data_IF_307454595845
#
_entry.id   IF_307454595845
#
_cell.length_a   1.000
_cell.length_b   1.000
_cell.length_c   1.000
_cell.angle_alpha   90.00
_cell.angle_beta   90.00
_cell.angle_gamma   90.00
#
_symmetry.space_group_name_H-M   'P 1'
#
loop_
_entity.id
_entity.type
_entity.pdbx_description
1 polymer ?
#
# COMPACT_ATOMS: atom_id res chain seq x y z
N UNK A 1 -6.74 -13.63 -2.87
CA UNK A 1 -5.34 -13.07 -3.01
C UNK A 1 -6.20 -11.35 -2.67
N UNK A 2 -4.69 -11.02 -1.65
CA UNK A 2 -4.97 -9.81 -0.52
C UNK A 2 -4.06 -8.57 -1.52
N UNK A 3 -4.28 -7.52 -1.49
CA UNK A 3 -3.74 -6.61 -2.04
C UNK A 3 -2.22 -6.66 -1.21
N UNK A 4 -1.89 -6.73 -0.21
CA UNK A 4 -0.75 -7.25 0.84
C UNK A 4 -0.01 -8.45 -0.10
N UNK A 5 -0.43 -9.35 -0.72
CA UNK A 5 0.42 -10.17 -1.39
C UNK A 5 0.14 -9.89 -2.69
N UNK A 6 -0.31 -9.29 -3.51
CA UNK A 6 -0.57 -8.56 -4.51
C UNK A 6 1.02 -7.38 -4.81
N UNK A 7 0.75 -6.75 -3.88
CA UNK A 7 1.91 -5.73 -3.82
C UNK A 7 3.42 -6.23 -3.13
N UNK A 8 3.28 -7.40 -2.70
CA UNK A 8 4.36 -8.04 -2.33
C UNK A 8 4.68 -8.78 -3.90
N UNK A 9 3.83 -9.51 -4.34
CA UNK A 9 4.45 -10.21 -6.03
C UNK A 9 5.19 -9.14 -6.97
N UNK A 10 4.20 -7.90 -7.05
CA UNK A 10 4.57 -6.51 -7.67
C UNK A 10 5.80 -6.03 -7.44
N UNK A 11 6.71 -6.26 -6.29
CA UNK A 11 7.84 -6.01 -5.64
C UNK A 11 8.59 -6.44 -6.51
N UNK A 12 8.62 -8.26 -5.95
CA UNK A 12 9.28 -9.60 -6.57
C UNK A 12 9.37 -9.05 -7.65
N UNK A 13 8.29 -9.20 -8.78
CA UNK A 13 8.59 -8.63 -9.87
C UNK A 13 9.75 -8.48 -11.00
N UNK A 14 9.99 -7.31 -10.12
CA UNK A 14 11.10 -6.16 -10.24
C UNK A 14 12.61 -6.93 -10.72
N UNK A 15 12.71 -8.17 -9.22
CA UNK A 15 14.12 -8.64 -9.38
C UNK A 15 14.16 -9.36 -10.49
N UNK A 16 12.84 -10.54 -10.73
CA UNK A 16 12.57 -11.00 -11.71
C UNK A 16 12.87 -10.31 -13.30
N UNK A 17 12.52 -9.75 -13.37
CA UNK A 17 13.09 -8.59 -14.63
C UNK A 17 14.57 -7.95 -14.52
N UNK A 18 15.22 -8.16 -13.44
CA UNK A 18 16.62 -7.93 -13.83
C UNK A 18 17.02 -6.71 -13.64
N UNK A 19 15.71 -5.46 -13.10
CA UNK A 19 16.18 -4.47 -13.11
C UNK A 19 15.62 -3.37 -11.70
N UNK A 20 16.25 -4.50 -10.06
CA UNK A 20 16.07 -3.46 -9.26
C UNK A 20 16.80 -4.97 -8.11
N UNK A 21 17.91 -4.14 -7.40
CA UNK A 21 18.69 -5.15 -6.47
C UNK A 21 17.54 -5.06 -5.31
N UNK A 22 17.69 -6.12 -4.68
CA UNK A 22 16.60 -6.82 -3.54
C UNK A 22 16.69 -4.96 -2.45
N UNK A 23 17.55 -5.10 -1.85
CA UNK A 23 17.67 -3.77 -1.09
C UNK A 23 16.54 -2.32 -1.40
N UNK A 24 16.90 -2.41 -2.67
CA UNK A 24 15.49 -1.49 -3.41
C UNK A 24 14.09 -2.16 -3.14
N UNK A 25 14.08 -3.40 -3.58
CA UNK A 25 12.41 -3.74 -3.21
C UNK A 25 12.23 -3.57 -1.78
N UNK A 26 12.71 -4.44 -1.02
CA UNK A 26 12.56 -4.70 0.64
C UNK A 26 12.33 -2.82 1.32
N UNK A 27 13.49 -1.91 0.72
CA UNK A 27 13.35 -0.55 1.60
C UNK A 27 11.84 0.10 0.68
N UNK A 28 12.23 -0.07 -0.89
CA UNK A 28 11.13 0.62 -1.10
C UNK A 28 9.41 -0.04 -0.63
N UNK A 29 9.14 -1.52 -0.87
CA UNK A 29 7.78 -1.61 -0.20
C UNK A 29 7.80 -1.16 1.26
N UNK A 30 8.85 -1.81 2.34
CA UNK A 30 8.27 -0.42 3.55
C UNK A 30 8.43 0.92 3.25
N UNK A 31 8.86 1.84 2.67
CA UNK A 31 8.55 3.51 2.35
C UNK A 31 6.76 3.28 1.86
N UNK A 32 6.53 2.81 0.88
CA UNK A 32 5.01 2.82 0.21
C UNK A 32 4.08 2.21 1.32
N UNK A 33 4.39 1.44 1.97
CA UNK A 33 3.69 1.08 3.56
C UNK A 33 3.62 2.11 4.44
N UNK A 34 4.36 2.97 5.07
CA UNK A 34 5.05 3.68 5.80
C UNK A 34 3.62 5.20 5.08
N UNK A 35 4.37 5.31 4.48
CA UNK A 35 3.68 6.51 3.56
C UNK A 35 1.73 6.30 3.16
N UNK A 36 1.92 5.00 3.04
CA UNK A 36 0.43 4.68 2.61
C UNK A 36 -0.54 5.08 4.22
N UNK A 37 0.24 4.26 5.17
CA UNK A 37 -0.24 4.55 6.38
C UNK A 37 -0.17 5.78 7.13
N UNK A 38 0.57 6.80 6.92
CA UNK A 38 0.40 8.19 7.11
C UNK A 38 -0.71 8.95 6.55
N UNK A 39 -0.94 8.51 5.31
CA UNK A 39 -2.04 9.24 4.21
C UNK A 39 -3.54 8.67 5.36
N UNK A 40 -3.70 7.74 5.40
CA UNK A 40 -4.53 6.63 5.73
C UNK A 40 -5.01 7.45 7.48
N UNK A 41 -3.66 7.65 8.44
CA UNK A 41 -3.97 8.25 9.57
C UNK A 41 -4.20 9.81 9.49
N UNK A 42 -4.11 10.25 8.60
CA UNK A 42 -3.95 11.66 8.51
C UNK A 42 -4.55 12.49 7.52
N UNK A 43 -5.66 11.70 6.57
CA UNK A 43 -6.21 12.10 5.81
C UNK A 43 -7.94 12.25 6.14
N UNK A 44 -8.51 13.11 6.90
CA UNK A 44 -9.88 13.47 6.79
C UNK A 44 -10.58 13.06 5.67
N UNK A 45 -11.64 11.66 5.35
CA UNK A 45 -12.12 11.22 4.38
C UNK A 45 -13.30 12.37 4.33
N UNK A 46 -13.93 12.40 3.24
CA UNK A 46 -15.59 12.94 3.49
C UNK A 46 -16.35 11.84 3.95
N UNK A 47 -17.10 11.85 4.90
CA UNK A 47 -18.09 11.40 5.63
C UNK A 47 -18.92 11.12 4.24
N UNK A 48 -19.57 10.00 4.17
CA UNK A 48 -20.84 10.12 3.43
C UNK A 48 -22.13 10.34 4.42
N UNK A 49 -22.90 11.17 5.08
CA UNK A 49 -23.51 11.85 5.78
C UNK A 49 -24.93 10.83 5.88
N UNK A 50 -25.12 9.81 4.60
CA UNK A 50 -26.43 9.30 4.23
C UNK A 50 -26.11 7.62 4.55
N UNK A 51 -25.11 7.68 5.16
CA UNK A 51 -24.50 5.97 5.64
C UNK A 51 -24.17 5.97 7.32
N UNK A 52 -25.03 7.17 8.13
CA UNK A 52 -25.26 7.41 9.50
C UNK A 52 -26.35 7.31 9.89
N UNK A 53 -27.52 7.20 9.64
CA UNK A 53 -28.89 6.52 10.07
C UNK A 53 -29.26 5.30 9.50
N UNK A 54 -29.02 3.97 9.76
CA UNK A 54 -29.51 3.07 9.94
C UNK A 54 -29.25 2.50 11.07
N UNK A 55 -30.06 2.46 12.23
CA UNK A 55 -30.20 1.91 13.34
C UNK A 55 -30.00 2.68 14.54
#
# INVERSE_FOLDING_TARGET
ESFNEAAAEAAISRMYGGIHYRVAIEVGLKQGRDLGKFFVDNLKMKADQRMANNQ
#
